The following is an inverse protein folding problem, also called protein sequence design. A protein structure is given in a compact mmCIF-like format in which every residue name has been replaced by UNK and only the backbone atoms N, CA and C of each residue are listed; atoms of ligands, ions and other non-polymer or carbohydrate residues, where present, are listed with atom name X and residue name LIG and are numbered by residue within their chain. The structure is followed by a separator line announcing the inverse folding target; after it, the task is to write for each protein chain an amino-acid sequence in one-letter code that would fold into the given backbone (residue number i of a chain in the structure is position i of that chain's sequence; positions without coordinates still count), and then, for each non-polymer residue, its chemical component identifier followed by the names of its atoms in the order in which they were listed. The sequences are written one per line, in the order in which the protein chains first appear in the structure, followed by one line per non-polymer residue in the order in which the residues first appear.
data_IF_379593996969
#
_entry.id   IF_379593996969
#
_cell.length_a   1.000
_cell.length_b   1.000
_cell.length_c   1.000
_cell.angle_alpha   90.00
_cell.angle_beta   90.00
_cell.angle_gamma   90.00
#
_symmetry.space_group_name_H-M   'P 1'
#
loop_
_entity.id
_entity.type
_entity.pdbx_description
1 polymer ?
#
# COMPACT_ATOMS: atom_id res chain seq x y z
N UNK A 1 0.23 32.34 0.97
CA UNK A 1 0.72 31.05 1.30
C UNK A 1 -0.43 29.96 1.99
N UNK A 2 -1.20 30.17 2.58
CA UNK A 2 -2.01 29.31 2.97
C UNK A 2 -2.43 28.15 1.25
N UNK A 3 -2.94 28.64 0.41
CA UNK A 3 -3.32 28.04 -0.92
C UNK A 3 -2.41 27.09 -0.94
N UNK A 4 -1.14 27.24 -1.71
CA UNK A 4 -0.11 25.95 -2.01
C UNK A 4 0.31 24.60 -0.69
N UNK A 5 0.10 25.32 0.83
CA UNK A 5 -0.22 23.81 1.34
C UNK A 5 -1.26 22.98 1.14
N UNK A 6 -2.18 23.29 0.90
CA UNK A 6 -3.52 22.90 0.39
C UNK A 6 -3.54 22.16 -1.02
N UNK A 7 -2.50 22.17 -1.70
CA UNK A 7 -2.46 21.95 -3.23
C UNK A 7 -1.51 20.64 -2.98
N UNK A 8 -0.31 20.72 -2.24
CA UNK A 8 0.17 20.16 -1.67
C UNK A 8 -0.32 18.82 -0.95
N UNK A 9 -1.56 19.34 -0.47
CA UNK A 9 -1.77 17.94 0.29
C UNK A 9 -2.68 17.51 0.05
N UNK A 10 -3.52 18.22 -1.35
CA UNK A 10 -4.26 17.03 -2.56
C UNK A 10 -3.49 16.02 -3.18
N UNK A 11 -2.53 17.10 -3.95
CA UNK A 11 -1.29 16.14 -4.97
C UNK A 11 -0.62 14.93 -4.04
N UNK A 12 -1.04 14.86 -2.64
CA UNK A 12 0.15 13.67 -1.52
C UNK A 12 -1.20 13.10 -1.55
N UNK A 13 -2.51 13.65 -0.98
CA UNK A 13 -3.85 12.77 -1.25
C UNK A 13 -3.58 11.86 -2.48
N UNK A 14 -3.63 12.04 -3.30
CA UNK A 14 -3.51 11.78 -4.76
C UNK A 14 -3.16 10.73 -5.10
N UNK A 15 -1.14 10.90 -4.92
CA UNK A 15 -0.26 10.19 -5.05
C UNK A 15 -0.41 9.18 -3.97
N UNK A 16 -0.95 9.22 -3.02
CA UNK A 16 -1.19 7.80 -1.83
C UNK A 16 -2.10 6.96 -2.25
N UNK A 17 -3.06 8.00 -2.96
CA UNK A 17 -4.30 6.68 -3.56
C UNK A 17 -4.15 6.07 -4.56
N UNK A 18 -3.22 6.56 -5.57
CA UNK A 18 -2.46 5.79 -6.63
C UNK A 18 -1.58 4.66 -5.77
N UNK A 19 -0.64 4.99 -5.47
CA UNK A 19 -0.10 4.05 -4.94
C UNK A 19 -0.52 3.01 -4.43
N UNK A 20 -1.70 3.23 -3.55
CA UNK A 20 -2.26 2.24 -2.76
C UNK A 20 -2.83 1.22 -3.93
N UNK A 21 -3.45 1.73 -5.21
CA UNK A 21 -4.17 0.80 -5.90
C UNK A 21 -2.87 0.21 -6.45
N UNK A 22 -1.61 0.90 -6.86
CA UNK A 22 -0.34 0.15 -8.03
C UNK A 22 0.02 -0.83 -6.92
N UNK A 23 -0.39 -0.80 -5.33
CA UNK A 23 0.30 -1.63 -4.59
C UNK A 23 -0.49 -3.01 -4.80
N UNK A 24 -1.79 -2.79 -5.02
CA UNK A 24 -2.82 -3.67 -5.32
C UNK A 24 -2.10 -4.65 -6.37
N UNK A 25 -1.91 -4.02 -7.62
CA UNK A 25 -1.69 -4.81 -8.46
C UNK A 25 -0.40 -5.72 -8.20
N UNK A 26 0.56 -4.90 -7.86
CA UNK A 26 1.62 -5.37 -7.59
C UNK A 26 1.48 -6.79 -6.55
N UNK A 27 0.70 -6.86 -5.71
CA UNK A 27 0.35 -8.34 -5.26
C UNK A 27 -0.28 -9.33 -5.84
N UNK A 28 -0.96 -9.05 -6.54
CA UNK A 28 -1.65 -9.71 -7.72
C UNK A 28 -0.59 -10.29 -8.86
N UNK A 29 -0.13 -9.62 -9.20
CA UNK A 29 1.39 -9.62 -10.14
C UNK A 29 2.27 -10.57 -9.39
N UNK A 30 3.08 -10.15 -8.21
CA UNK A 30 3.44 -11.51 -7.47
C UNK A 30 2.99 -12.65 -7.41
N UNK A 31 1.81 -13.05 -7.03
CA UNK A 31 1.04 -13.83 -6.89
C UNK A 31 1.06 -14.42 -8.39
N UNK A 32 0.61 -14.08 -9.03
CA UNK A 32 0.76 -14.49 -10.86
C UNK A 32 2.00 -15.38 -10.93
N UNK A 33 2.88 -14.37 -10.71
CA UNK A 33 3.97 -14.85 -11.46
C UNK A 33 4.43 -16.09 -10.43
N UNK A 34 4.26 -16.21 -8.95
CA UNK A 34 4.64 -17.52 -8.38
C UNK A 34 3.85 -19.01 -8.71
N UNK A 35 2.86 -18.68 -9.07
CA UNK A 35 1.95 -19.39 -10.14
C UNK A 35 2.37 -20.02 -11.02
N UNK A 36 2.62 -19.26 -12.19
CA UNK A 36 3.12 -19.39 -13.20
C UNK A 36 4.33 -19.95 -13.49
N UNK A 37 5.14 -19.52 -12.22
CA UNK A 37 6.42 -20.18 -12.40
C UNK A 37 6.26 -21.81 -11.78
N UNK A 38 5.74 -21.78 -11.07
CA UNK A 38 5.11 -23.34 -10.20
C UNK A 38 4.73 -24.01 -11.28
N UNK A 39 4.01 -23.58 -12.00
CA UNK A 39 3.57 -24.42 -13.35
C UNK A 39 4.59 -25.04 -14.54
N UNK A 40 5.66 -23.99 -14.55
CA UNK A 40 6.32 -24.26 -16.11
C UNK A 40 7.55 -24.62 -15.64
N UNK A 41 7.93 -24.43 -14.23
CA UNK A 41 9.71 -24.97 -13.88
C UNK A 41 9.24 -25.78 -12.36
N UNK A 42 8.01 -26.09 -12.32
CA UNK A 42 8.02 -27.05 -10.82
C UNK A 42 8.21 -26.19 -9.65
N UNK A 43 8.90 -25.50 -9.51
CA UNK A 43 9.45 -24.62 -8.58
C UNK A 43 9.07 -23.53 -8.13
N UNK A 44 8.65 -23.34 -6.93
CA UNK A 44 8.16 -22.27 -6.06
C UNK A 44 9.02 -21.00 -6.00
N UNK A 45 9.10 -19.67 -6.40
CA UNK A 45 10.01 -18.89 -6.08
C UNK A 45 9.77 -17.86 -4.50
N UNK A 46 10.17 -19.03 -3.58
CA UNK A 46 9.79 -18.50 -2.39
C UNK A 46 10.19 -17.23 -1.82
N UNK A 47 11.39 -16.82 -2.41
CA UNK A 47 12.07 -15.52 -1.93
C UNK A 47 11.04 -14.50 -2.42
N UNK A 48 10.60 -14.55 -3.66
CA UNK A 48 9.97 -13.59 -4.09
C UNK A 48 8.53 -13.57 -3.37
N UNK A 49 7.94 -14.16 -2.94
CA UNK A 49 6.70 -14.35 -2.68
C UNK A 49 6.97 -14.17 -1.07
N UNK A 50 8.20 -14.37 -0.59
CA UNK A 50 8.36 -13.84 1.30
C UNK A 50 8.57 -12.17 0.72
N UNK A 51 9.07 -11.89 0.08
CA UNK A 51 9.15 -10.36 -0.17
C UNK A 51 7.77 -9.94 -0.24
N UNK A 52 6.91 -10.45 -1.19
CA UNK A 52 5.64 -9.95 -1.15
C UNK A 52 4.78 -9.47 -0.33
N UNK A 53 4.92 -11.00 0.32
CA UNK A 53 4.02 -10.50 2.12
C UNK A 53 5.04 -9.62 2.79
N UNK A 54 5.88 -9.72 2.73
CA UNK A 54 7.22 -8.63 3.67
C UNK A 54 6.38 -6.99 2.99
N UNK A 55 6.25 -6.80 2.12
CA UNK A 55 5.88 -5.85 1.62
C UNK A 55 4.44 -5.39 1.46
N UNK A 56 3.37 -5.70 1.80
CA UNK A 56 2.11 -6.69 2.03
C UNK A 56 1.82 -6.21 3.32
N UNK A 57 2.66 -6.41 4.38
CA UNK A 57 2.32 -6.83 5.74
C UNK A 57 2.90 -4.62 6.15
N UNK A 58 3.88 -4.42 5.59
CA UNK A 58 4.44 -2.76 5.72
C UNK A 58 3.41 -1.91 5.05
N UNK A 59 2.99 -2.46 4.54
CA UNK A 59 2.25 -1.20 3.37
C UNK A 59 0.33 -1.79 4.36
N UNK A 60 -0.20 -2.73 4.65
CA UNK A 60 -0.90 -2.81 5.84
C UNK A 60 -0.63 -1.95 7.22
N UNK A 61 0.46 -2.20 8.21
CA UNK A 61 0.91 -1.55 8.53
C UNK A 61 0.52 -0.05 8.57
N UNK A 62 1.49 0.84 7.63
CA UNK A 62 1.31 1.82 7.32
C UNK A 62 -0.40 2.34 7.09
N UNK A 63 -1.01 1.65 6.27
CA UNK A 63 -2.50 2.19 6.30
C UNK A 63 -3.28 2.17 7.55
N UNK A 64 -3.02 1.22 8.46
CA UNK A 64 -3.84 0.97 10.28
C UNK A 64 -3.15 2.07 10.95
N UNK A 65 -1.72 2.29 10.68
CA UNK A 65 -0.99 3.79 11.32
C UNK A 65 -2.22 5.17 10.74
N UNK A 66 -2.14 5.10 10.09
CA UNK A 66 -2.34 6.47 9.33
C UNK A 66 -3.97 6.55 8.87
N UNK A 67 -4.65 5.28 9.36
CA UNK A 67 -6.32 5.11 9.46
C UNK A 67 -6.51 6.14 11.30
N UNK A 68 -5.45 5.50 12.30
CA UNK A 68 -5.50 5.74 13.56
C UNK A 68 -5.03 7.12 13.74
N UNK A 69 -4.10 7.93 12.58
CA UNK A 69 -3.98 8.89 12.91
C UNK A 69 -5.31 9.95 12.26
N UNK A 70 -5.65 9.73 11.54
CA UNK A 70 -6.74 10.32 10.90
C UNK A 70 -8.05 10.26 11.72
N UNK A 71 -8.68 9.29 12.57
CA UNK A 71 -9.26 9.22 13.73
C UNK A 71 -9.08 10.26 15.06
N UNK A 72 -7.78 9.76 15.09
CA UNK A 72 -7.91 10.41 16.39
C UNK A 72 -7.38 11.83 16.10
N UNK A 73 -7.57 12.51 14.62
CA UNK A 73 -7.75 13.78 14.76
C UNK A 73 -9.32 14.29 14.63
N UNK A 74 -9.98 13.56 13.87
CA UNK A 74 -10.90 13.94 13.94
C UNK A 74 -11.78 14.18 15.32
N UNK A 75 -11.66 13.21 16.11
CA UNK A 75 -12.47 13.14 17.59
C UNK A 75 -11.86 14.10 18.10
N UNK A 76 -10.67 14.78 18.09
CA UNK A 76 -10.44 15.92 18.35
C UNK A 76 -10.67 17.77 18.25
N UNK A 77 -11.15 17.89 16.55
CA UNK A 77 -12.23 18.56 16.37
C UNK A 77 -13.60 18.77 16.91
N UNK A 78 -13.63 17.25 16.85
CA UNK A 78 -15.40 17.56 17.00
C UNK A 78 -15.54 18.01 18.83
N UNK A 79 -14.55 18.06 19.76
CA UNK A 79 -14.48 18.28 21.15
C UNK A 79 -14.31 20.01 21.42
#
# INVERSE_FOLDING_TARGET
MKIFNKADETETAINRKAALYAFGFLEIAVIGYCIAKKIISGEFPETIFFIGIMGSLIFLGIKLYETKRLADTVEQYEK
#
